data_IF_863189451265
#
_entry.id   IF_863189451265
#
_cell.length_a   1.000
_cell.length_b   1.000
_cell.length_c   1.000
_cell.angle_alpha   90.00
_cell.angle_beta   90.00
_cell.angle_gamma   90.00
#
_symmetry.space_group_name_H-M   'P 1'
#
loop_
_entity.id
_entity.type
_entity.pdbx_description
1 polymer ?
#
# COMPACT_ATOMS: atom_id res chain seq x y z
N UNK A 1 22.84 35.05 -15.38
CA UNK A 1 22.44 33.62 -15.77
C UNK A 1 21.67 32.91 -14.57
N UNK A 2 21.86 33.12 -13.42
CA UNK A 2 21.18 32.52 -12.06
C UNK A 2 19.67 32.66 -11.62
N UNK A 3 19.36 34.03 -12.63
CA UNK A 3 17.56 34.25 -12.31
C UNK A 3 16.83 33.79 -12.85
N UNK A 4 17.19 33.18 -14.18
CA UNK A 4 16.36 32.71 -15.03
C UNK A 4 15.75 31.12 -14.98
N UNK A 5 16.09 30.60 -13.64
CA UNK A 5 16.25 29.54 -13.77
C UNK A 5 15.20 29.07 -12.51
N UNK A 6 15.57 29.94 -11.60
CA UNK A 6 14.52 30.20 -10.06
C UNK A 6 12.72 30.73 -10.70
N UNK A 7 12.63 30.92 -11.76
CA UNK A 7 11.13 31.64 -12.14
C UNK A 7 10.69 30.21 -13.23
N UNK A 8 11.30 29.13 -13.77
CA UNK A 8 10.71 27.98 -14.04
C UNK A 8 10.74 27.16 -12.74
N UNK A 9 10.94 26.79 -11.69
CA UNK A 9 10.82 26.13 -10.52
C UNK A 9 9.45 27.09 -9.56
N UNK A 10 8.86 28.31 -10.06
CA UNK A 10 7.39 28.52 -9.39
C UNK A 10 6.31 28.32 -9.89
N UNK A 11 6.43 28.69 -11.40
CA UNK A 11 5.19 27.64 -12.14
C UNK A 11 5.14 26.44 -12.96
N UNK A 12 6.07 25.38 -12.14
CA UNK A 12 5.80 23.96 -12.51
C UNK A 12 5.10 23.14 -11.03
N UNK A 13 5.77 24.17 -9.92
CA UNK A 13 5.13 23.60 -8.36
C UNK A 13 3.81 23.37 -8.30
N UNK A 14 2.57 24.64 -8.74
CA UNK A 14 1.46 24.54 -9.18
C UNK A 14 1.04 23.22 -9.68
N UNK A 15 1.50 22.99 -11.25
CA UNK A 15 1.19 21.70 -12.02
C UNK A 15 1.47 20.57 -11.57
N UNK A 16 2.65 20.39 -10.65
CA UNK A 16 2.93 18.93 -9.83
C UNK A 16 1.88 19.21 -9.30
N UNK A 17 1.38 19.80 -7.93
CA UNK A 17 0.80 19.61 -6.86
C UNK A 17 -0.60 19.33 -7.33
N UNK A 18 -1.22 19.68 -8.80
CA UNK A 18 -2.04 19.56 -9.31
C UNK A 18 -2.30 17.98 -9.81
N UNK A 19 -1.23 17.49 -10.82
CA UNK A 19 -0.58 16.27 -11.26
C UNK A 19 -1.21 15.19 -10.38
N UNK A 20 -0.33 15.38 -8.81
CA UNK A 20 -0.90 14.70 -7.37
C UNK A 20 -1.76 14.73 -7.16
N UNK A 21 -2.52 15.81 -7.02
CA UNK A 21 -3.88 15.11 -6.78
C UNK A 21 -4.93 14.38 -7.67
N UNK A 22 -4.58 14.62 -8.79
CA UNK A 22 -5.34 13.64 -10.14
C UNK A 22 -4.35 12.66 -9.45
N UNK A 23 -3.48 12.29 -9.59
CA UNK A 23 -3.15 10.56 -9.37
C UNK A 23 -3.24 10.43 -7.68
N UNK A 24 -3.34 10.76 -6.70
CA UNK A 24 -4.30 10.55 -5.42
C UNK A 24 -5.58 9.65 -6.53
N UNK A 25 -5.99 10.79 -7.01
CA UNK A 25 -7.53 10.32 -7.15
C UNK A 25 -7.89 8.98 -8.31
N UNK A 26 -6.61 8.85 -8.70
CA UNK A 26 -6.65 7.71 -9.54
C UNK A 26 -6.04 6.39 -8.96
N UNK A 27 -5.30 6.32 -7.11
CA UNK A 27 -5.19 5.90 -6.63
C UNK A 27 -6.69 5.29 -5.72
N UNK A 28 -7.63 6.21 -5.65
CA UNK A 28 -8.50 5.96 -5.31
C UNK A 28 -9.23 5.19 -5.73
N UNK A 29 -9.43 4.66 -7.14
CA UNK A 29 -9.91 4.35 -8.15
C UNK A 29 -9.33 3.06 -8.37
N UNK A 30 -10.60 2.29 -7.54
CA UNK A 30 -10.10 0.35 -7.43
C UNK A 30 -9.35 0.19 -8.74
N UNK A 31 -10.49 -0.21 -9.86
CA UNK A 31 -10.02 -0.82 -11.12
C UNK A 31 -8.48 -0.15 -11.60
N UNK A 32 -8.04 1.09 -11.61
CA UNK A 32 -6.86 2.16 -11.66
C UNK A 32 -5.59 0.84 -10.60
N UNK A 33 -6.10 1.19 -9.84
CA UNK A 33 -4.65 0.47 -8.18
C UNK A 33 -4.55 -1.22 -8.77
N UNK A 34 -5.84 -1.59 -8.91
CA UNK A 34 -5.65 -3.09 -9.06
C UNK A 34 -4.50 -3.44 -10.70
N UNK A 35 -4.74 -2.58 -11.44
CA UNK A 35 -4.21 -2.39 -12.61
C UNK A 35 -2.84 -2.51 -12.57
N UNK A 36 -2.88 -1.20 -11.92
CA UNK A 36 -1.06 -0.55 -12.01
C UNK A 36 -0.59 -1.74 -11.35
N UNK A 37 -0.91 -2.54 -9.82
CA UNK A 37 0.23 -2.86 -9.47
C UNK A 37 0.40 -4.50 -10.19
N UNK A 38 -0.63 -5.04 -10.97
CA UNK A 38 -0.76 -6.09 -11.71
C UNK A 38 0.63 -6.00 -13.20
N UNK A 39 0.29 -4.62 -13.66
CA UNK A 39 1.58 -4.36 -14.79
C UNK A 39 2.47 -3.49 -14.18
N UNK A 40 2.80 -3.61 -13.07
CA UNK A 40 4.40 -2.97 -12.28
C UNK A 40 4.57 -4.70 -12.17
N UNK A 41 4.22 -5.73 -11.27
CA UNK A 41 4.65 -7.17 -11.30
C UNK A 41 4.14 -7.82 -12.48
N UNK A 42 4.09 -7.93 -13.24
CA UNK A 42 4.39 -8.27 -14.24
C UNK A 42 5.82 -8.28 -15.65
N UNK A 43 6.48 -7.20 -14.86
CA UNK A 43 7.63 -6.32 -15.37
C UNK A 43 8.71 -7.25 -14.84
N UNK A 44 9.52 -7.26 -15.95
CA UNK A 44 10.93 -8.67 -15.72
C UNK A 44 11.62 -8.03 -14.71
N UNK A 45 12.05 -6.65 -14.58
CA UNK A 45 13.08 -5.80 -14.24
C UNK A 45 12.14 -5.49 -12.50
N UNK A 46 10.93 -5.57 -12.23
CA UNK A 46 10.13 -5.16 -11.14
C UNK A 46 10.83 -6.13 -9.97
N UNK A 47 11.82 -5.98 -9.28
CA UNK A 47 12.52 -7.03 -7.98
C UNK A 47 12.08 -6.61 -6.50
N UNK A 48 12.47 -7.61 -5.72
CA UNK A 48 12.19 -7.67 -4.68
C UNK A 48 11.87 -5.87 -3.56
N UNK A 49 12.76 -5.24 -3.87
CA UNK A 49 12.99 -4.18 -3.64
C UNK A 49 11.63 -2.90 -3.91
N UNK A 50 11.47 -3.34 -4.87
CA UNK A 50 10.50 -2.19 -6.03
C UNK A 50 8.58 -3.24 -5.45
N UNK A 51 8.90 -3.98 -5.21
CA UNK A 51 8.19 -4.78 -4.36
C UNK A 51 7.28 -4.41 -3.19
N UNK A 52 8.61 -3.98 -2.20
CA UNK A 52 8.84 -3.72 -0.95
C UNK A 52 8.35 -1.78 -0.80
N UNK A 53 9.12 -1.69 -1.31
CA UNK A 53 9.04 0.11 -1.88
C UNK A 53 7.50 0.57 -2.26
N UNK A 54 7.15 0.14 -3.51
CA UNK A 54 5.37 0.21 -3.78
C UNK A 54 4.35 -0.01 -2.80
N UNK A 55 4.60 -1.24 -1.97
CA UNK A 55 3.64 -1.78 -1.14
C UNK A 55 3.83 -0.58 -0.03
N UNK A 56 5.08 -0.33 0.71
CA UNK A 56 4.85 0.34 1.70
C UNK A 56 3.99 1.84 1.31
N UNK A 57 4.58 2.29 0.48
CA UNK A 57 4.12 4.06 -0.21
C UNK A 57 2.66 3.89 -0.46
N UNK A 58 2.08 2.45 -0.93
CA UNK A 58 0.61 2.06 -1.25
C UNK A 58 -0.03 2.40 -0.09
N UNK A 59 0.64 1.36 0.95
CA UNK A 59 -0.29 1.91 2.43
C UNK A 59 -0.17 2.80 3.06
N UNK A 60 1.09 3.71 2.78
CA UNK A 60 0.77 4.89 3.28
C UNK A 60 0.35 6.26 2.61
N UNK A 61 0.04 5.80 1.60
CA UNK A 61 -1.30 6.80 0.36
C UNK A 61 -2.45 6.82 1.02
N UNK A 62 -2.86 5.39 1.41
CA UNK A 62 -4.06 5.33 1.88
C UNK A 62 -4.10 4.73 3.06
N UNK A 63 -3.45 5.24 4.09
CA UNK A 63 -3.64 5.12 5.71
C UNK A 63 -4.61 5.89 6.71
N UNK A 64 -5.14 6.93 5.60
CA UNK A 64 -6.04 7.67 6.14
C UNK A 64 -7.22 7.54 6.07
N UNK A 65 -7.50 6.19 4.82
CA UNK A 65 -8.43 5.34 4.01
C UNK A 65 -8.52 4.01 4.73
N UNK A 66 -8.34 3.46 5.98
CA UNK A 66 -8.34 1.86 5.87
C UNK A 66 -9.13 1.14 5.67
N UNK A 67 -10.76 1.37 5.39
CA UNK A 67 -11.62 0.53 4.95
C UNK A 67 -11.16 0.19 3.28
N UNK A 68 -11.04 1.56 2.72
CA UNK A 68 -10.59 1.29 1.14
C UNK A 68 -9.20 0.56 1.24
N UNK A 69 -8.29 0.53 2.18
CA UNK A 69 -7.21 -0.26 1.81
C UNK A 69 -7.53 -1.80 2.15
N UNK A 70 -7.96 -2.21 2.94
CA UNK A 70 -8.69 -3.24 3.05
C UNK A 70 -9.43 -3.90 2.44
N UNK A 71 -10.81 -3.27 1.62
CA UNK A 71 -10.72 -3.90 0.17
C UNK A 71 -10.03 -3.94 -0.80
N UNK A 72 -9.32 -2.73 -1.15
CA UNK A 72 -8.06 -2.97 -2.10
C UNK A 72 -7.00 -4.57 -1.47
N UNK A 73 -6.57 -4.59 -0.43
CA UNK A 73 -6.14 -6.03 0.28
C UNK A 73 -6.74 -7.48 -0.25
N UNK A 74 -8.35 -7.05 0.22
CA UNK A 74 -9.49 -8.61 -0.09
C UNK A 74 -9.50 -8.77 -1.28
N UNK A 75 -9.35 -7.73 -2.55
CA UNK A 75 -9.25 -8.11 -3.66
C UNK A 75 -7.98 -8.63 -4.41
N UNK A 76 -6.97 -8.09 -3.93
CA UNK A 76 -5.78 -8.71 -4.31
C UNK A 76 -5.22 -10.53 -3.53
N UNK A 77 -5.72 -9.96 -2.68
CA UNK A 77 -5.65 -11.81 -2.28
C UNK A 77 -6.51 -12.24 -2.89
N UNK A 78 -7.50 -12.36 -3.25
CA UNK A 78 -8.36 -13.26 -3.85
C UNK A 78 -7.62 -13.57 -5.39
N UNK A 79 -7.35 -12.34 -5.95
CA UNK A 79 -6.18 -12.57 -7.04
C UNK A 79 -4.83 -13.65 -6.81
N UNK A 80 -4.50 -13.30 -5.54
CA UNK A 80 -3.20 -14.03 -4.92
C UNK A 80 -3.63 -15.54 -4.86
N UNK A 81 -4.90 -15.71 -4.60
CA UNK A 81 -5.57 -17.36 -4.06
C UNK A 81 -5.75 -18.06 -5.49
N UNK A 82 -5.99 -17.38 -6.34
CA UNK A 82 -7.00 -17.93 -8.00
C UNK A 82 -5.47 -18.25 -8.31
N UNK A 83 -4.09 -17.26 -8.20
CA UNK A 83 -3.29 -17.62 -8.85
C UNK A 83 -2.06 -18.62 -8.38
N UNK A 84 -2.51 -19.00 -7.03
CA UNK A 84 -1.70 -19.69 -6.47
C UNK A 84 -2.48 -21.53 -5.77
N UNK A 85 -3.33 -21.35 -6.76
CA UNK A 85 -4.49 -22.82 -6.71
C UNK A 85 -4.07 -23.28 -8.03
N UNK A 86 -3.64 -22.31 -8.98
CA UNK A 86 -3.33 -22.88 -10.43
C UNK A 86 -1.56 -23.48 -10.51
N UNK A 87 -1.10 -23.60 -9.34
CA UNK A 87 0.48 -23.78 -9.11
C UNK A 87 0.66 -25.32 -8.25
N UNK A 88 1.47 -26.05 -8.52
CA UNK A 88 1.61 -27.31 -8.23
C UNK A 88 2.02 -27.28 -6.27
N UNK A 89 2.25 -26.16 -6.17
CA UNK A 89 2.26 -25.81 -4.39
C UNK A 89 1.33 -24.32 -3.63
N UNK A 90 0.14 -24.52 -3.67
CA UNK A 90 -0.42 -23.69 -3.06
C UNK A 90 -0.35 -23.28 -1.77
N UNK A 91 0.09 -24.15 -1.05
CA UNK A 91 0.31 -24.17 0.66
C UNK A 91 1.35 -22.84 0.50
N UNK A 92 2.28 -23.00 -0.25
CA UNK A 92 3.47 -22.12 0.04
C UNK A 92 2.76 -19.97 -0.25
N UNK A 93 1.54 -20.37 -0.57
CA UNK A 93 0.83 -19.21 -0.49
C UNK A 93 1.64 -18.11 1.14
N UNK A 94 1.68 -16.42 1.04
CA UNK A 94 2.26 -15.99 2.21
C UNK A 94 3.27 -16.50 2.84
N UNK A 95 3.67 -17.52 2.64
CA UNK A 95 4.87 -17.85 2.67
C UNK A 95 6.71 -17.30 3.18
N UNK A 96 6.57 -16.53 2.04
CA UNK A 96 7.63 -15.50 1.64
C UNK A 96 6.40 -14.07 1.08
N UNK A 97 7.61 -13.08 1.04
CA UNK A 97 6.80 -11.77 0.57
C UNK A 97 7.42 -11.64 -0.86
N UNK A 98 6.50 -12.26 -1.56
CA UNK A 98 7.15 -12.29 -3.09
C UNK A 98 5.79 -11.47 -3.86
N UNK A 99 5.01 -11.29 -3.75
CA UNK A 99 4.36 -10.05 -4.09
C UNK A 99 3.84 -8.57 -3.21
N UNK A 100 3.61 -7.63 -4.06
CA UNK A 100 2.92 -6.26 -3.44
C UNK A 100 1.78 -6.85 -2.75
N UNK A 101 0.73 -7.32 -2.66
CA UNK A 101 -0.11 -7.83 -1.63
C UNK A 101 -0.02 -7.89 -0.85
N UNK A 102 1.51 -9.14 -0.89
CA UNK A 102 1.88 -10.44 0.81
C UNK A 102 2.49 -9.05 1.69
N UNK A 103 3.50 -8.21 1.04
CA UNK A 103 4.07 -7.21 1.88
C UNK A 103 2.75 -5.65 1.90
N UNK A 104 1.90 -5.44 1.21
CA UNK A 104 1.06 -5.00 2.17
C UNK A 104 0.45 -5.38 2.98
N UNK A 105 0.07 -6.94 3.26
CA UNK A 105 -0.83 -7.24 4.13
C UNK A 105 -0.11 -6.78 5.42
N UNK A 106 1.36 -7.44 5.55
CA UNK A 106 2.48 -6.92 6.63
C UNK A 106 2.36 -5.63 7.04
N UNK A 107 2.70 -4.60 6.30
CA UNK A 107 2.36 -3.47 6.58
C UNK A 107 0.71 -2.81 7.16
N UNK A 108 -0.40 -3.52 6.34
CA UNK A 108 -1.16 -3.22 7.21
C UNK A 108 -1.60 -3.48 8.39
N UNK A 109 -1.41 -5.24 8.81
CA UNK A 109 -1.57 -5.53 10.14
C UNK A 109 0.00 -5.15 11.02
N UNK A 110 0.44 -4.19 10.77
CA UNK A 110 2.00 -3.33 11.34
C UNK A 110 0.92 -2.39 11.92
N UNK A 111 0.11 -1.50 10.93
CA UNK A 111 -1.13 -0.73 11.53
C UNK A 111 -2.09 -0.99 12.25
N UNK A 112 -2.66 -1.92 12.13
CA UNK A 112 -3.58 -2.42 13.09
C UNK A 112 -2.96 -2.73 14.22
N UNK A 113 -1.83 -3.44 14.71
CA UNK A 113 -1.13 -3.79 15.44
C UNK A 113 -0.84 -2.07 16.25
N UNK A 114 -0.31 -1.52 16.18
CA UNK A 114 0.58 -0.05 16.64
C UNK A 114 0.11 0.32 17.95
N UNK A 115 -1.72 0.34 18.02
CA UNK A 115 -1.88 0.97 19.13
C UNK A 115 -1.77 -0.45 20.54
N UNK A 116 -2.17 -1.74 20.16
CA UNK A 116 -1.91 -2.64 21.16
C UNK A 116 -0.50 -2.53 21.39
N UNK A 117 0.24 -2.42 20.91
CA UNK A 117 1.48 -2.77 21.09
C UNK A 117 2.12 -1.42 21.96
N UNK A 118 1.79 -0.47 21.50
CA UNK A 118 2.15 0.84 22.00
C UNK A 118 1.51 1.04 23.63
N UNK A 119 0.53 0.22 24.26
CA UNK A 119 -1.13 0.39 25.17
C UNK A 119 0.05 -0.92 26.08
N UNK A 120 0.60 -2.08 25.75
CA UNK A 120 1.34 -3.13 26.06
C UNK A 120 0.35 -4.56 26.36
N UNK A 121 -0.96 -4.70 25.53
CA UNK A 121 -1.58 -5.63 25.83
C UNK A 121 -3.31 -4.85 25.99
N UNK A 122 -4.49 -5.85 25.72
CA UNK A 122 -5.84 -5.25 25.75
C UNK A 122 -5.40 -4.24 27.29
N UNK A 123 -6.21 -3.24 27.08
CA UNK A 123 -6.53 -2.05 27.99
C UNK A 123 -7.15 -3.00 29.76
N UNK A 124 -6.62 -3.04 30.53
CA UNK A 124 -7.38 -3.91 31.53
C UNK A 124 -8.49 -2.84 31.99
N UNK A 125 -10.06 -2.99 31.73
CA UNK A 125 -10.77 -2.37 32.65
C UNK A 125 -10.45 -1.19 34.02
N UNK A 126 -10.53 -0.02 34.40
CA UNK A 126 -10.51 0.24 35.35
C UNK A 126 -10.90 -0.40 36.33
N UNK A 127 -10.24 -0.82 37.32
CA UNK A 127 -11.20 -1.27 38.40
C UNK A 127 -12.00 -0.86 39.36
N UNK A 128 -13.19 -1.38 39.54
CA UNK A 128 -14.68 -1.01 40.17
C UNK A 128 -14.26 -0.14 41.25
N UNK A 129 -14.81 1.48 41.14
CA UNK A 129 -14.68 2.35 42.35
C UNK A 129 -15.47 1.85 43.17
N UNK A 130 -15.00 1.38 44.62
CA UNK A 130 -14.96 1.44 45.56
C UNK A 130 -15.51 2.25 46.42
#
# INVERSE_FOLDING_TARGET
>A
PSSSLQLRMNGCRPAMDSAMIQFEQLITNRYFLLALIETLEAQKTFNIRDIVNVASLLVVAMAGRMEYLTEILRLLLLRLIDKSVATKHPQLMLRRTESVVEKMLTNWMTLCMYTYLKVGGPVNPPPPSS
#
